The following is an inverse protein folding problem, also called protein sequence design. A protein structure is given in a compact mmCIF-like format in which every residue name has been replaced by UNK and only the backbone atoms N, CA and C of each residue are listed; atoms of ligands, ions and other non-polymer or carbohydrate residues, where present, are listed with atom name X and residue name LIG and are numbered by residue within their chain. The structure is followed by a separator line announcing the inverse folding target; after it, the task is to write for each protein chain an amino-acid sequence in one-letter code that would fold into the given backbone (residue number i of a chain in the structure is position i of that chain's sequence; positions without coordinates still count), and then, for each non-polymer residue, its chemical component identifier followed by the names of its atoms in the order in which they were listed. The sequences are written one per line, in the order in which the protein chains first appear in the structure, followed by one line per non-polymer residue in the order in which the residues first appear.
data_IF_466182443166
#
_entry.id   IF_466182443166
#
_cell.length_a   1.000
_cell.length_b   1.000
_cell.length_c   1.000
_cell.angle_alpha   90.00
_cell.angle_beta   90.00
_cell.angle_gamma   90.00
#
_symmetry.space_group_name_H-M   'P 1'
#
loop_
_entity.id
_entity.type
_entity.pdbx_description
1 polymer ?
#
# COMPACT_ATOMS: atom_id res chain seq x y z
N UNK A 1 -19.50 -7.01 -14.99
CA UNK A 1 -18.39 -7.02 -15.48
C UNK A 1 -17.14 -8.54 -14.57
N UNK A 2 -16.72 -9.26 -15.11
CA UNK A 2 -15.88 -10.59 -14.03
C UNK A 2 -14.78 -9.83 -13.69
N UNK A 3 -14.95 -10.32 -12.02
CA UNK A 3 -13.80 -9.41 -11.27
C UNK A 3 -12.59 -10.72 -11.07
N UNK A 4 -12.73 -11.55 -11.19
CA UNK A 4 -11.69 -12.60 -10.60
C UNK A 4 -12.10 -13.95 -11.90
N UNK A 5 -10.62 -14.07 -12.04
CA UNK A 5 -10.66 -15.40 -13.01
C UNK A 5 -9.52 -16.56 -12.36
N UNK A 6 -10.04 -17.90 -12.82
CA UNK A 6 -8.89 -19.24 -12.78
C UNK A 6 -8.10 -18.88 -13.94
N UNK A 7 -7.21 -19.15 -13.64
CA UNK A 7 -5.66 -19.40 -14.43
C UNK A 7 -6.11 -19.77 -15.81
N UNK A 8 -6.86 -20.66 -16.20
CA UNK A 8 -7.41 -21.40 -17.34
C UNK A 8 -8.14 -20.30 -17.90
N UNK A 9 -9.23 -19.53 -17.11
CA UNK A 9 -10.20 -18.18 -17.87
C UNK A 9 -9.21 -16.82 -18.02
N UNK A 10 -8.29 -17.17 -17.63
CA UNK A 10 -7.56 -15.49 -17.90
C UNK A 10 -6.67 -15.91 -18.69
N UNK A 11 -5.80 -17.51 -18.93
CA UNK A 11 -5.17 -17.51 -20.27
C UNK A 11 -5.97 -17.52 -21.73
N UNK A 12 -7.74 -17.65 -21.71
CA UNK A 12 -8.66 -17.84 -22.58
C UNK A 12 -8.51 -16.22 -22.64
N UNK A 13 -8.87 -15.34 -22.35
CA UNK A 13 -9.18 -13.87 -21.77
C UNK A 13 -8.06 -12.87 -22.62
N UNK A 14 -6.75 -12.92 -22.22
CA UNK A 14 -5.68 -12.84 -22.67
C UNK A 14 -5.11 -13.50 -23.97
N UNK A 15 -5.18 -14.33 -24.18
CA UNK A 15 -5.42 -14.92 -25.50
C UNK A 15 -3.48 -15.66 -25.07
N UNK A 16 -3.35 -16.52 -24.00
CA UNK A 16 -1.93 -16.40 -23.73
C UNK A 16 -1.73 -18.04 -23.30
N UNK A 17 -1.11 -18.65 -23.54
CA UNK A 17 -1.03 -20.48 -22.43
C UNK A 17 -0.88 -19.92 -21.33
N UNK A 18 -1.60 -20.72 -20.25
CA UNK A 18 -1.56 -20.79 -18.56
C UNK A 18 0.18 -21.03 -18.61
N UNK A 19 0.93 -21.70 -19.32
CA UNK A 19 2.19 -22.03 -19.10
C UNK A 19 3.21 -20.74 -19.24
N UNK A 20 2.68 -19.32 -20.26
CA UNK A 20 3.29 -18.63 -20.35
C UNK A 20 3.15 -17.64 -19.22
N UNK A 21 2.11 -17.60 -18.37
CA UNK A 21 1.41 -16.68 -17.64
C UNK A 21 2.20 -17.56 -16.06
N UNK A 22 2.40 -18.80 -15.75
CA UNK A 22 2.92 -19.46 -15.03
C UNK A 22 5.17 -18.76 -15.06
N UNK A 23 5.00 -18.74 -16.22
CA UNK A 23 6.58 -18.40 -16.34
C UNK A 23 6.69 -16.69 -16.63
N UNK A 24 5.41 -15.92 -16.05
CA UNK A 24 5.97 -14.37 -16.36
C UNK A 24 5.79 -14.09 -14.74
N UNK A 25 5.47 -14.86 -13.98
CA UNK A 25 4.67 -15.09 -12.46
C UNK A 25 6.18 -15.79 -11.95
N UNK A 26 6.75 -16.41 -12.13
CA UNK A 26 8.00 -16.98 -11.70
C UNK A 26 9.79 -15.85 -12.06
N UNK A 27 8.96 -15.04 -13.01
CA UNK A 27 10.26 -14.31 -13.50
C UNK A 27 9.72 -13.05 -12.68
N UNK A 28 8.62 -12.76 -12.38
CA UNK A 28 8.32 -11.62 -11.66
C UNK A 28 7.73 -10.05 -12.18
N UNK A 29 7.51 -11.02 -13.97
CA UNK A 29 6.72 -9.96 -14.65
C UNK A 29 5.01 -9.52 -14.26
N UNK A 30 4.65 -10.65 -13.50
CA UNK A 30 3.37 -10.73 -13.45
C UNK A 30 3.12 -11.07 -11.56
N UNK A 31 2.36 -10.71 -10.85
CA UNK A 31 2.27 -10.85 -9.15
C UNK A 31 1.71 -12.23 -9.47
N UNK A 32 1.95 -13.48 -8.41
CA UNK A 32 1.26 -14.16 -8.32
C UNK A 32 -0.44 -14.39 -7.96
N UNK A 33 -0.88 -15.32 -7.87
CA UNK A 33 -2.29 -15.03 -7.62
C UNK A 33 -2.71 -14.79 -6.27
N UNK A 34 -3.80 -14.08 -6.77
CA UNK A 34 -4.45 -13.50 -5.03
C UNK A 34 -4.62 -14.34 -4.03
N UNK A 35 -4.98 -15.81 -4.53
CA UNK A 35 -5.88 -17.03 -3.65
C UNK A 35 -4.90 -17.97 -4.22
N UNK A 36 -3.96 -18.47 -3.51
CA UNK A 36 -2.83 -19.26 -4.28
C UNK A 36 -3.32 -20.59 -3.75
N UNK A 37 -2.78 -21.83 -4.43
CA UNK A 37 -3.07 -23.06 -4.28
C UNK A 37 -4.29 -23.78 -5.47
N UNK A 38 -5.06 -24.77 -4.70
CA UNK A 38 -5.84 -25.53 -6.29
C UNK A 38 -6.59 -24.85 -6.45
N UNK A 39 -7.38 -23.37 -6.19
CA UNK A 39 -8.17 -23.00 -6.22
C UNK A 39 -7.76 -21.28 -6.75
N UNK A 40 -6.82 -21.35 -7.41
CA UNK A 40 -5.80 -20.34 -7.73
C UNK A 40 -6.80 -18.67 -8.17
N UNK A 41 -6.96 -17.72 -7.96
CA UNK A 41 -7.44 -16.93 -8.35
C UNK A 41 -6.84 -15.78 -8.36
N UNK A 42 -6.75 -14.79 -9.74
CA UNK A 42 -6.50 -13.52 -10.09
C UNK A 42 -7.88 -12.84 -10.93
N UNK A 43 -7.11 -11.60 -10.13
CA UNK A 43 -8.51 -10.26 -10.23
C UNK A 43 -7.67 -9.71 -11.68
N UNK A 44 -8.73 -8.40 -11.45
CA UNK A 44 -8.62 -7.53 -12.71
C UNK A 44 -6.98 -6.93 -13.16
N UNK A 45 -6.23 -6.67 -12.02
CA UNK A 45 -4.63 -6.13 -12.38
C UNK A 45 -4.02 -7.27 -12.83
N UNK A 46 -4.02 -8.36 -12.99
CA UNK A 46 -3.33 -9.74 -14.00
C UNK A 46 -3.70 -9.16 -15.30
N UNK A 47 -4.97 -8.99 -15.57
CA UNK A 47 -5.50 -9.01 -17.31
C UNK A 47 -4.82 -7.67 -17.59
N UNK A 48 -4.58 -6.71 -16.63
CA UNK A 48 -4.62 -5.00 -16.98
C UNK A 48 -2.82 -5.32 -17.82
N UNK A 49 -1.76 -6.08 -16.71
CA UNK A 49 -0.28 -6.52 -16.94
C UNK A 49 -0.18 -7.41 -17.81
N UNK A 50 -0.87 -8.39 -18.06
CA UNK A 50 -0.73 -9.63 -19.14
C UNK A 50 -0.74 -8.33 -20.24
N UNK A 51 -2.11 -7.94 -20.79
CA UNK A 51 -2.16 -7.01 -22.07
C UNK A 51 -1.05 -6.07 -21.90
N UNK A 52 -0.36 -5.64 -21.20
CA UNK A 52 1.08 -4.31 -20.98
C UNK A 52 1.99 -5.19 -21.57
N UNK A 53 2.38 -6.05 -20.78
CA UNK A 53 3.06 -7.06 -21.81
C UNK A 53 3.42 -7.41 -22.79
N UNK A 54 2.47 -8.07 -23.17
CA UNK A 54 1.94 -7.86 -24.44
C UNK A 54 2.31 -6.72 -26.06
N UNK A 55 1.83 -5.37 -24.93
CA UNK A 55 2.30 -4.32 -25.79
C UNK A 55 3.55 -3.85 -26.21
N UNK A 56 4.24 -3.93 -25.00
CA UNK A 56 5.18 -3.93 -24.81
C UNK A 56 6.33 -4.93 -25.78
N UNK A 57 5.68 -6.26 -25.81
CA UNK A 57 6.95 -6.93 -26.48
C UNK A 57 6.49 -7.00 -27.76
N UNK A 58 5.19 -6.46 -28.49
CA UNK A 58 5.06 -5.97 -29.82
C UNK A 58 5.79 -4.49 -29.63
N UNK A 59 6.17 -3.29 -29.30
CA UNK A 59 6.94 -2.44 -29.48
C UNK A 59 8.62 -2.94 -29.24
N UNK A 60 8.98 -4.10 -29.34
CA UNK A 60 10.04 -4.97 -29.60
C UNK A 60 11.15 -4.89 -28.15
N UNK A 61 9.93 -4.87 -27.07
CA UNK A 61 10.69 -5.32 -25.78
C UNK A 61 11.35 -6.72 -25.45
N UNK A 62 11.73 -6.66 -25.15
CA UNK A 62 12.83 -7.96 -24.47
C UNK A 62 11.80 -8.43 -22.77
N UNK A 63 11.52 -9.57 -22.62
CA UNK A 63 10.96 -9.48 -20.97
C UNK A 63 12.10 -9.60 -19.87
N UNK A 64 13.53 -9.14 -20.21
CA UNK A 64 14.08 -8.50 -19.26
C UNK A 64 13.99 -7.53 -19.04
N UNK A 65 13.81 -6.66 -20.12
CA UNK A 65 13.70 -5.06 -20.08
C UNK A 65 12.55 -4.70 -19.16
N UNK A 66 11.52 -5.46 -19.29
CA UNK A 66 10.07 -5.44 -19.35
C UNK A 66 10.24 -5.54 -17.42
N UNK A 67 10.77 -7.26 -16.88
CA UNK A 67 10.39 -7.43 -15.78
C UNK A 67 11.66 -6.42 -15.28
N UNK A 68 13.14 -5.67 -15.35
CA UNK A 68 13.73 -4.62 -14.81
C UNK A 68 12.75 -3.59 -14.44
N UNK A 69 12.47 -3.14 -15.50
CA UNK A 69 11.08 -2.06 -15.08
C UNK A 69 9.80 -1.90 -14.20
N UNK A 70 9.88 -2.77 -13.75
CA UNK A 70 8.61 -3.49 -12.92
C UNK A 70 9.24 -3.52 -11.48
N UNK A 71 10.42 -4.67 -11.50
CA UNK A 71 11.34 -4.43 -9.88
C UNK A 71 12.06 -2.98 -9.88
N UNK A 72 11.69 -2.31 -10.31
CA UNK A 72 12.20 -0.69 -9.82
C UNK A 72 11.87 -0.79 -8.54
N UNK A 73 12.92 -0.73 -7.53
CA UNK A 73 13.15 -0.59 -6.62
C UNK A 73 11.49 0.82 -6.06
N UNK A 74 11.27 0.58 -4.91
CA UNK A 74 10.45 1.84 -4.51
C UNK A 74 11.47 2.42 -3.81
N UNK A 75 12.11 3.45 -3.86
CA UNK A 75 12.73 4.05 -3.04
C UNK A 75 11.96 4.65 -1.93
N UNK A 76 12.74 3.98 -0.58
CA UNK A 76 11.88 3.84 0.45
C UNK A 76 11.98 5.76 0.81
N UNK A 77 11.09 6.72 0.83
CA UNK A 77 10.98 8.11 1.64
C UNK A 77 12.67 7.54 2.67
N UNK A 78 12.91 8.80 2.70
CA UNK A 78 14.16 8.70 3.90
C UNK A 78 13.25 8.83 5.10
N UNK A 79 13.92 8.01 6.19
CA UNK A 79 12.94 8.15 7.31
C UNK A 79 12.50 9.15 8.26
N UNK A 80 11.51 9.51 8.38
CA UNK A 80 10.81 10.16 9.11
C UNK A 80 10.51 10.67 10.53
N UNK A 81 11.37 10.88 11.28
CA UNK A 81 11.38 10.94 12.90
C UNK A 81 9.80 12.14 13.42
N UNK A 82 9.25 10.88 14.04
CA UNK A 82 7.94 11.64 14.80
C UNK A 82 8.44 10.90 16.55
N UNK A 83 7.42 12.33 17.42
CA UNK A 83 7.22 12.14 18.29
C UNK A 83 5.58 11.76 18.39
N UNK A 84 4.75 11.14 19.61
CA UNK A 84 3.63 10.77 19.62
C UNK A 84 3.25 11.37 20.85
N UNK A 85 2.29 12.01 20.70
CA UNK A 85 2.06 12.42 22.47
C UNK A 85 0.28 12.14 22.28
N UNK A 86 -0.16 11.39 23.68
CA UNK A 86 -1.54 10.70 24.26
C UNK A 86 -1.88 11.52 24.34
N UNK A 87 -2.84 12.31 24.19
CA UNK A 87 -3.53 13.34 25.03
C UNK A 87 -4.69 12.82 26.03
N UNK A 88 -5.54 12.44 25.35
CA UNK A 88 -6.94 11.40 26.10
C UNK A 88 -7.35 10.20 25.44
N UNK A 89 -8.03 9.42 25.37
CA UNK A 89 -8.55 8.50 25.51
C UNK A 89 -8.67 8.45 23.74
N UNK A 90 -8.75 7.89 22.72
CA UNK A 90 -8.45 8.16 21.59
C UNK A 90 -8.00 9.04 20.62
N UNK A 91 -7.51 10.11 21.41
CA UNK A 91 -6.81 11.58 21.16
C UNK A 91 -5.26 11.48 20.86
N UNK A 92 -4.68 11.31 19.59
CA UNK A 92 -3.48 11.23 19.24
C UNK A 92 -2.52 12.57 18.83
N UNK A 93 -1.51 12.90 19.32
CA UNK A 93 -0.70 14.33 18.23
C UNK A 93 0.37 13.64 17.76
N UNK A 94 0.84 13.42 16.60
CA UNK A 94 2.31 13.25 16.33
C UNK A 94 3.17 14.28 15.75
N UNK A 95 4.13 14.78 16.33
CA UNK A 95 5.06 15.88 15.76
C UNK A 95 6.16 15.44 14.68
N UNK A 96 6.73 16.10 13.64
CA UNK A 96 7.94 15.73 12.89
C UNK A 96 9.03 15.43 14.15
N UNK A 97 9.97 14.94 14.30
CA UNK A 97 11.44 14.98 15.33
C UNK A 97 11.91 15.92 14.82
N UNK A 98 12.30 16.73 13.53
CA UNK A 98 12.96 17.63 13.05
C UNK A 98 12.90 19.03 13.73
N UNK A 99 12.20 19.16 13.90
CA UNK A 99 11.20 20.74 14.19
C UNK A 99 12.18 21.20 15.41
N UNK A 100 12.62 22.53 14.93
CA UNK A 100 13.12 23.39 15.80
C UNK A 100 12.89 22.94 16.93
N UNK A 101 13.81 23.32 18.12
CA UNK A 101 13.33 23.39 19.57
C UNK A 101 12.26 24.13 20.06
N UNK A 102 12.75 25.43 19.84
CA UNK A 102 11.41 26.77 20.06
C UNK A 102 10.47 26.16 19.86
N UNK A 103 9.70 25.55 18.72
CA UNK A 103 8.97 25.44 17.67
C UNK A 103 7.98 24.23 18.84
N UNK A 104 8.93 23.32 19.15
CA UNK A 104 8.52 22.22 19.92
C UNK A 104 8.32 22.94 21.61
N UNK A 105 8.56 23.71 21.61
CA UNK A 105 8.16 24.28 22.86
C UNK A 105 7.07 24.98 22.98
N UNK A 106 6.81 25.66 21.80
CA UNK A 106 5.43 26.28 21.62
C UNK A 106 4.49 25.41 21.49
N UNK A 107 4.62 24.20 20.90
CA UNK A 107 3.05 23.18 20.85
C UNK A 107 3.51 22.77 21.79
N UNK A 108 4.56 21.81 22.77
CA UNK A 108 3.94 21.26 23.79
C UNK A 108 3.61 22.11 24.95
N UNK A 109 3.51 23.41 24.60
CA UNK A 109 2.97 24.37 25.81
C UNK A 109 0.89 24.24 25.44
N UNK A 110 1.05 24.38 23.84
CA UNK A 110 -0.37 24.05 22.88
C UNK A 110 -0.89 22.75 23.39
N UNK A 111 -0.44 21.71 23.16
CA UNK A 111 -0.64 20.59 24.19
C UNK A 111 -0.84 19.89 24.97
N UNK A 112 -0.44 20.73 25.73
CA UNK A 112 -0.89 20.69 27.67
C UNK A 112 -1.74 21.52 27.61
N UNK A 113 -2.25 22.66 27.50
CA UNK A 113 -3.60 23.52 27.51
C UNK A 113 -4.55 23.07 26.81
N UNK A 114 -4.46 22.28 25.64
CA UNK A 114 -5.65 21.13 24.99
C UNK A 114 -5.77 19.84 25.74
N UNK A 115 -4.58 19.49 26.64
CA UNK A 115 -4.70 18.30 27.21
C UNK A 115 -5.51 18.45 28.34
N UNK A 116 -5.74 19.91 29.27
CA UNK A 116 -6.44 20.07 30.30
C UNK A 116 -7.82 20.17 30.28
N UNK A 117 -8.68 20.70 29.17
CA UNK A 117 -9.69 20.71 28.45
C UNK A 117 -10.04 19.78 28.21
N UNK A 118 -9.78 18.79 27.17
CA UNK A 118 -9.91 17.23 26.91
C UNK A 118 -10.56 16.65 28.43
N UNK A 119 -9.07 16.59 29.60
CA UNK A 119 -9.63 16.18 30.55
C UNK A 119 -10.79 16.13 32.05
N UNK A 120 -11.13 17.71 31.02
CA UNK A 120 -12.15 18.53 32.18
C UNK A 120 -13.45 17.95 31.25
N UNK A 121 -13.32 17.52 29.52
CA UNK A 121 -14.92 16.86 29.11
C UNK A 121 -14.89 15.75 29.83
N UNK A 122 -13.77 15.03 29.51
CA UNK A 122 -14.08 13.76 29.65
C UNK A 122 -14.77 13.01 31.04
N UNK A 123 -14.18 13.81 31.90
CA UNK A 123 -14.97 13.92 33.31
C UNK A 123 -16.27 14.32 33.68
N UNK A 124 -16.94 15.04 32.94
CA UNK A 124 -17.89 15.47 32.89
C UNK A 124 -19.06 14.64 32.25
N UNK A 125 -18.72 14.42 31.01
CA UNK A 125 -19.40 13.27 30.32
C UNK A 125 -19.68 11.92 31.33
N UNK A 126 -18.65 11.38 32.17
CA UNK A 126 -19.26 10.17 32.71
C UNK A 126 -19.75 10.80 34.29
N UNK A 127 -20.28 11.78 34.44
CA UNK A 127 -21.19 11.99 35.72
C UNK A 127 -22.79 12.37 34.77
N UNK A 128 -23.36 11.66 34.01
CA UNK A 128 -24.68 11.17 33.73
C UNK A 128 -24.65 10.04 33.13
N UNK A 129 -24.98 8.96 34.38
CA UNK A 129 -25.72 7.76 34.78
C UNK A 129 -26.78 7.77 35.67
#
# INVERSE_FOLDING_TARGET
MKTEWTLAELAEDVGLPARTIRYYIARGLLDGPEVAGRGAVYGARHVERLKEIRKLQREGRMLAEIAQASHRPVELPEPEAWWRYSLADGVVVELRGDLAPWRVKRIRKALSEAMTHLKEEDTDGNMRV
#
